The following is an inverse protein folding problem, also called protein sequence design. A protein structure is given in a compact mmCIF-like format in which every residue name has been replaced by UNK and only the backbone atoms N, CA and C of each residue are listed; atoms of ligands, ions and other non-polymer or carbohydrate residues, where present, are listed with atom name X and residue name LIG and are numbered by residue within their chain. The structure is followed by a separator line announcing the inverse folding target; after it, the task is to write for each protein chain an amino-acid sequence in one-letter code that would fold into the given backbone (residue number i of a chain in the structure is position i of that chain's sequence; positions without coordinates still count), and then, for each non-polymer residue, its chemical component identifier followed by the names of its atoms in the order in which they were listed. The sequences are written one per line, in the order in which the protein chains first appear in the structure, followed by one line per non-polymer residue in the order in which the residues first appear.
data_IF_961288661395
#
_entry.id   IF_961288661395
#
_cell.length_a   1.000
_cell.length_b   1.000
_cell.length_c   1.000
_cell.angle_alpha   90.00
_cell.angle_beta   90.00
_cell.angle_gamma   90.00
#
_symmetry.space_group_name_H-M   'P 1'
#
loop_
_entity.id
_entity.type
_entity.pdbx_description
1 polymer ?
#
# COMPACT_ATOMS: atom_id res chain seq x y z
N UNK A 1 13.93 -14.33 -20.62
CA UNK A 1 12.87 -13.24 -21.24
C UNK A 1 12.45 -12.59 -19.67
N UNK A 2 12.25 -11.05 -20.02
CA UNK A 2 11.71 -9.94 -18.93
C UNK A 2 10.36 -10.84 -18.45
N UNK A 3 10.07 -10.46 -17.40
CA UNK A 3 8.39 -10.30 -17.10
C UNK A 3 7.92 -9.41 -17.32
N UNK A 4 6.94 -9.40 -17.74
CA UNK A 4 6.07 -8.30 -18.42
C UNK A 4 4.64 -7.80 -17.43
N UNK A 5 4.81 -6.71 -16.85
CA UNK A 5 4.27 -5.90 -15.66
C UNK A 5 3.17 -4.97 -16.54
N UNK A 6 2.30 -5.41 -15.75
CA UNK A 6 0.64 -4.23 -16.09
C UNK A 6 0.53 -3.42 -15.09
N UNK A 7 0.13 -2.31 -15.70
CA UNK A 7 -0.56 -1.46 -14.07
C UNK A 7 -1.82 -1.10 -14.49
N UNK A 8 -2.59 -1.18 -13.31
CA UNK A 8 -3.88 -1.32 -13.03
C UNK A 8 -4.04 0.01 -11.88
N UNK A 9 -4.38 1.11 -12.57
CA UNK A 9 -4.24 2.62 -11.74
C UNK A 9 -3.09 3.28 -12.19
N UNK A 10 -3.58 4.38 -12.42
CA UNK A 10 -2.18 5.21 -12.80
C UNK A 10 -2.44 6.59 -11.55
N UNK A 11 -3.42 6.81 -10.93
CA UNK A 11 -3.17 7.88 -9.95
C UNK A 11 -2.94 8.04 -8.66
N UNK A 12 -1.82 6.87 -8.36
CA UNK A 12 -1.22 6.42 -6.85
C UNK A 12 -0.09 7.58 -6.79
N UNK A 13 0.81 8.37 -5.84
CA UNK A 13 1.60 8.79 -5.98
C UNK A 13 2.74 7.99 -6.29
N UNK A 14 2.82 6.35 -5.86
CA UNK A 14 4.18 5.40 -6.18
C UNK A 14 4.49 5.03 -7.62
N UNK A 15 3.19 6.10 -8.60
CA UNK A 15 3.51 4.95 -9.90
C UNK A 15 4.65 5.82 -10.25
N UNK A 16 5.44 7.10 -10.17
CA UNK A 16 6.91 7.34 -10.61
C UNK A 16 8.34 6.65 -10.03
N UNK A 17 7.67 5.96 -8.94
CA UNK A 17 8.48 4.89 -8.68
C UNK A 17 8.75 3.51 -9.12
N UNK A 18 7.17 3.18 -9.59
CA UNK A 18 7.22 1.45 -10.08
C UNK A 18 7.70 1.93 -11.11
N UNK A 19 7.06 3.00 -12.22
CA UNK A 19 7.68 3.00 -13.71
C UNK A 19 9.71 2.82 -13.14
N UNK A 20 9.91 3.71 -12.24
CA UNK A 20 11.42 3.81 -12.59
C UNK A 20 11.72 2.53 -12.25
N UNK A 21 11.87 1.69 -11.61
CA UNK A 21 11.99 0.19 -10.95
C UNK A 21 11.66 -0.65 -12.11
N UNK A 22 10.49 -0.37 -12.92
CA UNK A 22 10.57 -1.21 -14.54
C UNK A 22 11.22 -1.05 -14.88
N UNK A 23 11.72 0.17 -15.41
CA UNK A 23 12.63 1.13 -16.50
C UNK A 23 14.13 0.49 -15.97
N UNK A 24 14.61 0.32 -14.91
CA UNK A 24 15.63 0.00 -14.25
C UNK A 24 16.01 -1.17 -14.23
N UNK A 25 15.13 -2.28 -14.52
CA UNK A 25 15.21 -3.38 -13.55
C UNK A 25 15.28 -4.73 -15.30
N UNK A 26 16.61 -5.30 -15.88
CA UNK A 26 16.44 -5.68 -17.44
C UNK A 26 15.23 -6.59 -16.68
N UNK A 27 15.22 -7.62 -16.25
CA UNK A 27 14.63 -8.62 -16.20
C UNK A 27 12.64 -8.04 -15.89
N UNK A 28 12.38 -6.95 -16.12
CA UNK A 28 11.22 -6.70 -16.33
C UNK A 28 10.90 -5.62 -17.58
N UNK A 29 9.89 -5.40 -18.07
CA UNK A 29 8.99 -4.38 -18.68
C UNK A 29 7.58 -4.38 -18.39
N UNK A 30 7.51 -2.85 -19.06
CA UNK A 30 6.26 -2.87 -19.15
C UNK A 30 5.29 -3.13 -20.08
N UNK A 31 4.00 -3.76 -19.69
CA UNK A 31 3.10 -4.13 -20.86
C UNK A 31 2.01 -3.63 -21.05
N UNK A 32 1.64 -3.17 -20.53
CA UNK A 32 0.10 -2.20 -20.56
C UNK A 32 -0.07 -1.61 -19.54
N UNK A 33 -0.80 -0.65 -19.49
CA UNK A 33 -1.38 0.52 -18.33
C UNK A 33 -2.97 0.72 -18.36
N UNK A 34 -3.42 1.09 -17.39
CA UNK A 34 -5.08 1.39 -17.75
C UNK A 34 -5.54 1.59 -16.24
N UNK A 35 -6.47 2.91 -16.41
CA UNK A 35 -7.24 3.11 -15.70
C UNK A 35 -8.65 3.71 -15.65
N UNK A 36 -9.13 3.67 -14.67
CA UNK A 36 -10.65 4.29 -15.08
C UNK A 36 -10.64 6.15 -15.04
N UNK A 37 -9.85 6.45 -14.56
CA UNK A 37 -10.29 7.75 -15.06
C UNK A 37 -8.56 8.11 -16.06
N UNK A 38 -8.84 8.30 -17.43
CA UNK A 38 -7.70 8.16 -18.35
C UNK A 38 -6.87 9.63 -18.08
N UNK A 39 -7.41 10.80 -17.39
CA UNK A 39 -6.52 11.92 -17.35
C UNK A 39 -5.17 11.18 -16.36
N UNK A 40 -5.23 10.11 -15.33
CA UNK A 40 -4.18 9.82 -14.36
C UNK A 40 -3.15 9.27 -15.28
N UNK A 41 -3.22 8.65 -16.33
CA UNK A 41 -1.98 7.86 -17.46
C UNK A 41 -1.43 9.10 -17.61
N UNK A 42 -0.17 9.07 -16.90
CA UNK A 42 0.75 10.07 -17.64
C UNK A 42 1.21 9.74 -19.12
N UNK A 43 1.40 10.86 -19.75
CA UNK A 43 1.87 11.10 -21.24
C UNK A 43 2.92 10.03 -22.05
N UNK A 44 4.01 9.96 -20.58
CA UNK A 44 5.59 8.85 -20.99
C UNK A 44 4.69 7.39 -21.23
N UNK A 45 3.61 7.30 -20.83
CA UNK A 45 3.40 5.66 -21.13
C UNK A 45 1.88 5.72 -21.52
N UNK A 46 1.89 6.87 -22.97
CA UNK A 46 0.50 6.80 -23.70
C UNK A 46 0.48 5.54 -24.55
N UNK A 47 1.69 4.84 -24.91
CA UNK A 47 2.01 3.70 -26.16
C UNK A 47 1.35 2.61 -25.44
N UNK A 48 1.30 2.23 -23.90
CA UNK A 48 1.29 1.29 -23.19
C UNK A 48 -0.47 1.33 -22.32
N UNK A 49 -1.58 2.13 -23.17
CA UNK A 49 -2.64 2.58 -22.74
C UNK A 49 -3.44 1.29 -23.15
N UNK A 50 -4.28 0.99 -22.97
CA UNK A 50 -5.34 -0.20 -23.18
C UNK A 50 -6.67 -0.05 -22.81
N UNK A 51 -7.96 -0.23 -23.67
CA UNK A 51 -8.94 -0.10 -23.60
C UNK A 51 -9.72 -0.01 -21.98
N UNK A 52 -9.19 -1.59 -21.69
CA UNK A 52 -10.05 -1.72 -20.25
C UNK A 52 -9.10 -2.73 -19.64
N UNK A 53 -9.24 -2.72 -18.11
CA UNK A 53 -8.69 -3.59 -17.62
C UNK A 53 -7.85 -5.11 -17.13
N UNK A 54 -9.71 -5.62 -18.23
CA UNK A 54 -8.99 -7.18 -18.69
C UNK A 54 -8.08 -7.33 -19.73
N UNK A 55 -8.09 -5.98 -20.79
CA UNK A 55 -6.74 -6.30 -21.72
C UNK A 55 -5.51 -6.05 -21.03
N UNK A 56 -5.62 -5.50 -20.05
CA UNK A 56 -4.10 -5.08 -19.58
C UNK A 56 -3.54 -6.22 -18.40
N UNK A 57 -4.52 -6.93 -18.07
CA UNK A 57 -4.41 -8.73 -17.23
C UNK A 57 -3.67 -9.17 -18.19
N UNK A 58 -4.03 -9.43 -19.21
CA UNK A 58 -4.18 -10.72 -19.91
C UNK A 58 -2.83 -10.48 -21.07
N UNK A 59 -2.26 -8.93 -20.83
CA UNK A 59 -1.18 -8.77 -21.43
C UNK A 59 0.31 -8.81 -20.70
N UNK A 60 -0.26 -9.45 -19.30
CA UNK A 60 1.40 -9.36 -18.65
C UNK A 60 1.36 -10.60 -17.79
N UNK A 61 2.40 -11.06 -17.09
CA UNK A 61 2.64 -12.36 -16.48
C UNK A 61 2.26 -11.72 -14.95
N UNK A 62 2.31 -10.61 -14.48
CA UNK A 62 2.12 -9.99 -13.40
C UNK A 62 1.19 -8.57 -13.39
N UNK A 63 1.10 -8.49 -12.34
CA UNK A 63 -0.05 -7.08 -12.39
C UNK A 63 0.27 -6.15 -11.21
N UNK A 64 0.53 -4.74 -11.27
CA UNK A 64 0.75 -4.13 -10.10
C UNK A 64 -0.65 -3.35 -9.92
N UNK A 65 -1.08 -3.67 -8.84
CA UNK A 65 -2.50 -2.50 -8.85
C UNK A 65 -2.35 -1.42 -7.85
N UNK A 66 -2.29 -0.39 -8.40
CA UNK A 66 -2.42 1.11 -7.80
C UNK A 66 -3.20 2.20 -7.98
N UNK A 67 -4.20 1.16 -8.64
CA UNK A 67 -5.92 2.17 -8.55
C UNK A 67 -6.41 2.46 -7.26
N UNK A 68 -7.59 3.49 -7.30
CA UNK A 68 -7.91 4.13 -5.98
C UNK A 68 -8.09 2.67 -4.85
N UNK A 69 -8.23 2.97 -3.43
CA UNK A 69 -8.54 1.67 -2.59
C UNK A 69 -9.59 1.05 -3.08
N UNK A 70 -11.13 2.34 -3.13
CA UNK A 70 -11.69 0.88 -3.77
C UNK A 70 -12.38 0.38 -4.61
N UNK A 71 -11.26 0.51 -5.27
CA UNK A 71 -11.49 -0.55 -6.66
C UNK A 71 -10.38 -1.15 -6.70
N UNK A 72 -9.67 -1.64 -5.77
CA UNK A 72 -8.03 -2.27 -5.47
C UNK A 72 -8.72 -3.38 -5.47
N UNK A 73 -9.61 -3.85 -4.62
CA UNK A 73 -10.80 -5.30 -4.09
C UNK A 73 -11.12 -5.84 -5.64
N UNK A 74 -11.72 -5.59 -6.38
CA UNK A 74 -12.22 -5.92 -7.69
C UNK A 74 -11.16 -6.45 -8.79
N UNK A 75 -10.09 -5.32 -8.91
CA UNK A 75 -9.38 -5.31 -10.01
C UNK A 75 -8.04 -6.52 -9.40
N UNK A 76 -8.17 -6.88 -7.80
CA UNK A 76 -7.30 -8.09 -7.27
C UNK A 76 -7.51 -9.33 -7.79
N UNK A 77 -9.15 -9.54 -7.85
CA UNK A 77 -9.62 -10.66 -8.10
C UNK A 77 -9.67 -11.24 -9.26
N UNK A 78 -9.72 -10.00 -10.41
CA UNK A 78 -10.15 -10.53 -11.55
C UNK A 78 -8.33 -10.47 -11.81
N UNK A 79 -7.52 -10.13 -11.44
CA UNK A 79 -6.02 -10.37 -11.70
C UNK A 79 -5.69 -11.93 -10.95
N UNK A 80 -6.47 -12.31 -10.58
CA UNK A 80 -5.61 -13.33 -9.53
C UNK A 80 -6.94 -14.84 -9.99
N UNK A 81 -7.85 -14.37 -10.11
CA UNK A 81 -8.58 -15.59 -11.05
C UNK A 81 -8.03 -15.49 -12.35
N UNK A 82 -7.27 -14.60 -13.49
CA UNK A 82 -7.09 -15.04 -14.57
C UNK A 82 -5.45 -15.47 -13.96
N UNK A 83 -5.07 -15.85 -12.90
CA UNK A 83 -3.75 -16.38 -12.83
C UNK A 83 -2.45 -15.52 -12.69
N UNK A 84 -3.01 -14.46 -12.51
CA UNK A 84 -1.78 -13.13 -12.84
C UNK A 84 -1.04 -12.96 -11.15
N UNK A 85 0.38 -13.40 -10.59
CA UNK A 85 0.55 -12.45 -9.61
C UNK A 85 0.04 -11.44 -9.80
N UNK A 86 -0.29 -10.62 -8.56
CA UNK A 86 -0.45 -9.49 -7.56
C UNK A 86 0.25 -8.49 -7.07
N UNK A 87 1.00 -7.58 -7.13
CA UNK A 87 1.35 -6.69 -6.53
C UNK A 87 0.16 -5.38 -5.96
N UNK A 88 0.17 -5.06 -5.16
CA UNK A 88 -1.37 -4.22 -4.49
C UNK A 88 -0.75 -3.21 -3.73
N UNK A 89 -0.83 -2.21 -3.73
CA UNK A 89 -0.99 -1.10 -3.01
C UNK A 89 -1.54 -0.65 -1.67
N UNK A 90 -1.04 -1.05 -0.56
CA UNK A 90 -1.82 -0.18 0.31
C UNK A 90 -2.86 1.07 0.63
N UNK A 91 -3.35 1.15 1.40
CA UNK A 91 -4.14 0.10 2.31
C UNK A 91 -4.71 -1.00 0.90
N UNK A 92 -4.97 -2.16 1.30
CA UNK A 92 -5.60 -3.43 0.08
C UNK A 92 -6.92 -3.00 0.04
N UNK A 93 -7.74 -2.55 0.93
CA UNK A 93 -9.14 -2.55 0.96
C UNK A 93 -9.42 -1.14 2.05
N UNK A 94 -10.56 -0.59 1.85
CA UNK A 94 -11.45 0.56 2.96
C UNK A 94 -11.59 -0.08 3.98
N UNK A 95 -11.78 -1.14 4.25
CA UNK A 95 -12.35 -1.91 5.27
C UNK A 95 -11.71 -3.42 5.81
N UNK A 96 -12.07 -3.82 7.11
CA UNK A 96 -11.07 -4.66 7.49
C UNK A 96 -12.31 -5.99 7.20
N UNK A 97 -12.99 -5.83 6.91
CA UNK A 97 -13.95 -6.80 6.09
C UNK A 97 -13.85 -7.07 4.45
N UNK A 98 -13.65 -5.57 4.09
CA UNK A 98 -13.25 -5.78 2.48
C UNK A 98 -12.04 -6.83 2.60
N UNK A 99 -11.36 -5.94 3.40
CA UNK A 99 -9.60 -6.90 3.18
C UNK A 99 -9.40 -8.42 3.67
N UNK A 100 -10.20 -9.04 4.06
CA UNK A 100 -10.70 -10.33 4.66
C UNK A 100 -11.38 -11.26 3.95
N UNK A 101 -12.52 -10.31 2.72
CA UNK A 101 -12.90 -11.18 1.10
C UNK A 101 -12.00 -11.17 0.70
N UNK A 102 -11.12 -10.24 0.30
CA UNK A 102 -10.19 -10.41 -0.95
C UNK A 102 -9.04 -11.21 -0.24
N UNK A 103 -8.62 -11.34 0.63
CA UNK A 103 -7.70 -12.68 0.98
C UNK A 103 -8.50 -14.34 0.67
N UNK A 104 -9.14 -13.89 0.72
CA UNK A 104 -10.17 -15.36 0.83
C UNK A 104 -10.10 -15.80 -0.52
N UNK A 105 -10.49 -14.84 -1.54
CA UNK A 105 -10.68 -14.77 -2.76
C UNK A 105 -9.18 -15.33 -3.53
N UNK A 106 -8.13 -14.30 -2.98
CA UNK A 106 -6.74 -14.53 -3.57
C UNK A 106 -6.28 -16.12 -2.83
N UNK A 107 -6.73 -16.73 -2.18
CA UNK A 107 -6.42 -18.08 -1.39
C UNK A 107 -7.06 -18.47 -2.18
N UNK A 108 -8.36 -18.81 -2.66
CA UNK A 108 -9.26 -19.62 -3.71
C UNK A 108 -8.49 -19.74 -5.22
N UNK A 109 -7.43 -18.47 -5.62
CA UNK A 109 -7.38 -18.63 -7.09
C UNK A 109 -5.68 -19.30 -6.74
N UNK A 110 -5.14 -19.53 -6.12
CA UNK A 110 -3.91 -20.33 -5.69
C UNK A 110 -2.68 -18.95 -6.04
N UNK A 111 -3.11 -17.87 -6.66
CA UNK A 111 -2.05 -17.15 -7.27
C UNK A 111 -1.32 -16.23 -6.05
N UNK A 112 -0.21 -16.00 -6.45
CA UNK A 112 0.43 -15.05 -5.24
C UNK A 112 -0.30 -13.89 -5.59
N UNK A 113 0.43 -12.99 -4.11
CA UNK A 113 -0.50 -11.49 -4.38
C UNK A 113 0.34 -11.03 -2.77
N UNK A 114 0.53 -9.69 -2.89
CA UNK A 114 1.65 -8.94 -2.00
C UNK A 114 1.30 -8.00 -1.99
N UNK A 115 0.81 -7.19 -0.62
CA UNK A 115 0.67 -5.85 -0.50
C UNK A 115 2.05 -5.02 -0.24
N UNK A 116 2.29 -3.82 -1.01
CA UNK A 116 3.64 -3.06 -1.46
C UNK A 116 3.73 -2.37 0.48
N UNK A 117 4.13 -3.00 1.34
CA UNK A 117 4.76 -2.76 2.38
C UNK A 117 6.12 -3.23 2.31
N UNK A 118 6.53 -2.23 1.83
CA UNK A 118 8.02 -1.32 1.99
C UNK A 118 8.59 -1.68 3.19
N UNK A 119 8.50 -1.58 4.20
CA UNK A 119 9.71 -1.33 5.20
C UNK A 119 9.60 -2.34 6.00
N UNK A 120 9.41 -3.42 5.60
CA UNK A 120 9.82 -5.03 5.98
C UNK A 120 10.93 -5.09 5.26
N UNK A 121 11.39 -4.79 4.08
CA UNK A 121 11.85 -5.29 3.16
C UNK A 121 13.42 -4.62 3.31
N UNK A 122 13.27 -3.41 3.71
CA UNK A 122 14.36 -2.52 4.88
C UNK A 122 15.13 -3.53 5.19
N UNK A 123 16.70 -3.18 4.46
CA UNK A 123 17.51 -4.03 5.48
C UNK A 123 17.87 -3.29 7.14
N UNK A 124 17.89 -2.38 7.51
CA UNK A 124 17.55 -1.91 8.67
C UNK A 124 16.82 -2.46 9.77
N UNK A 125 15.37 -2.85 9.21
CA UNK A 125 14.36 -3.66 9.80
C UNK A 125 15.17 -5.31 10.03
N UNK A 126 15.08 -5.70 8.68
CA UNK A 126 15.75 -7.02 9.16
C UNK A 126 17.41 -7.38 10.06
N UNK A 127 17.93 -6.19 10.24
CA UNK A 127 18.97 -5.57 11.50
C UNK A 127 18.16 -5.81 12.52
N UNK A 128 17.37 -4.56 13.06
CA UNK A 128 16.95 -4.87 14.07
C UNK A 128 16.11 -5.95 14.29
N UNK A 129 15.13 -6.50 13.39
CA UNK A 129 14.63 -7.96 13.77
C UNK A 129 15.85 -9.37 14.14
N UNK A 130 17.30 -9.15 13.79
CA UNK A 130 18.16 -9.97 14.08
C UNK A 130 18.91 -9.32 15.64
N UNK A 131 18.91 -7.98 15.60
CA UNK A 131 19.41 -7.33 17.36
C UNK A 131 18.27 -8.12 18.43
N UNK A 132 16.68 -7.96 17.61
CA UNK A 132 15.63 -8.30 19.14
C UNK A 132 15.52 -9.97 19.31
N UNK A 133 15.74 -10.97 18.30
CA UNK A 133 16.06 -12.26 17.93
C UNK A 133 17.22 -12.68 18.97
N UNK A 134 18.08 -12.02 19.03
CA UNK A 134 19.51 -11.82 19.48
C UNK A 134 19.54 -11.57 21.04
N UNK A 135 18.63 -10.86 21.37
CA UNK A 135 18.49 -10.27 23.04
C UNK A 135 19.35 -9.43 23.02
N UNK A 136 19.48 -8.93 22.34
CA UNK A 136 21.33 -7.96 22.51
C UNK A 136 20.12 -6.38 23.03
N UNK A 137 19.08 -6.10 22.98
CA UNK A 137 18.38 -5.08 24.02
C UNK A 137 18.10 -5.65 25.11
N UNK A 138 18.37 -6.76 25.66
CA UNK A 138 17.77 -6.83 26.50
C UNK A 138 15.93 -7.14 26.66
N UNK A 139 15.36 -6.75 28.17
CA UNK A 139 13.80 -6.75 28.62
C UNK A 139 13.93 -5.08 28.12
N UNK A 140 12.49 -5.51 26.98
CA UNK A 140 12.03 -4.00 26.29
C UNK A 140 11.35 -3.37 27.30
N UNK A 141 11.35 -1.80 27.48
CA UNK A 141 9.94 -1.32 28.21
C UNK A 141 9.34 -0.67 27.55
N UNK A 142 9.30 -0.38 26.55
CA UNK A 142 8.77 0.48 25.94
C UNK A 142 8.47 0.44 23.85
N UNK A 143 7.93 0.29 23.42
CA UNK A 143 8.21 0.82 21.98
C UNK A 143 7.19 2.22 21.30
N UNK A 144 8.51 2.80 20.44
CA UNK A 144 7.17 3.91 19.45
C UNK A 144 8.04 3.79 17.97
N UNK A 145 7.19 4.32 17.05
CA UNK A 145 7.56 4.33 15.66
C UNK A 145 6.31 5.94 15.32
N UNK A 146 7.22 6.34 14.38
CA UNK A 146 6.63 7.52 13.52
C UNK A 146 7.17 7.72 12.24
N UNK A 147 6.17 7.98 11.82
CA UNK A 147 6.10 8.40 9.79
C UNK A 147 5.12 9.43 9.52
N UNK A 148 5.81 10.63 9.22
CA UNK A 148 5.42 11.68 9.18
C UNK A 148 5.83 12.51 7.40
N UNK A 149 5.47 12.48 6.98
CA UNK A 149 5.23 13.80 5.80
C UNK A 149 4.33 14.75 5.53
N UNK A 150 4.51 15.62 4.16
CA UNK A 150 3.72 16.65 4.35
C UNK A 150 2.49 17.04 3.29
N UNK A 151 2.67 14.73 2.87
CA UNK A 151 2.18 15.21 1.46
C UNK A 151 0.26 15.48 1.76
N UNK A 152 -0.61 15.13 2.40
CA UNK A 152 -1.66 15.43 3.19
C UNK A 152 -1.99 17.34 3.03
N UNK A 153 -0.69 18.28 3.27
CA UNK A 153 -0.71 19.20 3.61
C UNK A 153 -0.49 20.34 2.08
N UNK A 154 0.63 19.54 1.44
CA UNK A 154 1.48 20.00 0.45
C UNK A 154 0.67 20.23 -0.91
N UNK A 155 -0.83 19.37 -1.01
CA UNK A 155 -0.90 19.78 -2.01
C UNK A 155 -0.93 18.46 -3.12
N UNK A 156 -0.03 17.48 -2.35
CA UNK A 156 0.29 15.76 -3.05
C UNK A 156 -0.73 15.21 -3.55
N UNK A 157 -1.86 15.77 -3.06
CA UNK A 157 -3.25 14.70 -3.05
C UNK A 157 -4.18 15.46 -4.17
N UNK A 158 -4.48 16.47 -5.06
CA UNK A 158 -5.05 16.96 -6.25
C UNK A 158 -4.88 16.18 -7.44
N UNK A 159 -5.81 16.49 -7.91
CA UNK A 159 -6.19 16.18 -9.32
C UNK A 159 -6.78 14.50 -9.55
N UNK A 160 -5.77 14.10 -10.29
CA UNK A 160 -6.10 12.06 -10.45
C UNK A 160 -5.92 11.94 -8.56
N UNK A 161 -5.19 12.27 -8.38
CA UNK A 161 -5.12 11.17 -6.62
C UNK A 161 -6.00 11.84 -5.56
N UNK A 162 -6.80 12.85 -6.24
CA UNK A 162 -7.68 13.53 -5.17
C UNK A 162 -8.67 12.06 -4.27
N UNK A 163 -9.24 11.19 -5.01
CA UNK A 163 -9.58 10.41 -4.31
C UNK A 163 -8.34 9.70 -3.06
N UNK A 164 -7.60 9.92 -2.71
CA UNK A 164 -7.05 9.95 -1.23
C UNK A 164 -7.13 10.34 -0.24
N UNK A 165 -8.12 11.88 -0.71
CA UNK A 165 -8.84 12.80 0.53
C UNK A 165 -10.34 12.51 0.26
N UNK A 166 -10.85 11.53 0.10
CA UNK A 166 -12.16 10.86 0.11
C UNK A 166 -12.23 10.00 0.81
N UNK A 167 -12.82 10.13 2.35
CA UNK A 167 -12.88 8.80 2.73
C UNK A 167 -14.20 7.97 2.35
N UNK A 168 -14.94 7.75 1.23
CA UNK A 168 -15.85 6.60 1.07
C UNK A 168 -14.80 5.95 -0.49
N UNK A 169 -13.53 6.61 -0.61
CA UNK A 169 -12.85 6.56 -1.85
C UNK A 169 -11.30 5.50 -1.27
N UNK A 170 -10.98 5.91 -0.25
CA UNK A 170 -9.58 6.01 0.66
C UNK A 170 -9.70 4.90 1.41
N UNK A 171 -10.92 5.05 2.20
CA UNK A 171 -11.04 4.25 3.46
C UNK A 171 -10.09 4.77 4.87
N UNK A 172 -9.24 5.64 4.69
CA UNK A 172 -8.23 6.02 6.00
C UNK A 172 -8.01 7.09 5.79
N UNK A 173 -7.96 8.38 6.63
CA UNK A 173 -6.96 8.85 6.67
C UNK A 173 -5.26 9.20 6.91
N UNK A 174 -4.67 10.50 6.68
CA UNK A 174 -3.42 10.47 7.08
C UNK A 174 -2.67 9.64 8.06
N UNK A 175 -3.21 9.38 9.44
CA UNK A 175 -2.74 8.43 10.16
C UNK A 175 -2.86 6.83 9.33
N UNK A 176 -4.36 6.31 9.13
CA UNK A 176 -4.22 5.10 8.63
C UNK A 176 -3.48 4.99 7.66
N UNK A 177 -2.90 5.69 6.38
CA UNK A 177 -2.10 5.36 5.29
C UNK A 177 -1.14 5.15 5.50
N UNK A 178 -0.33 6.00 6.67
CA UNK A 178 0.88 5.74 6.86
C UNK A 178 1.39 5.07 8.11
N UNK A 179 0.06 5.02 8.72
CA UNK A 179 0.23 4.08 10.22
C UNK A 179 0.13 2.34 10.14
N UNK A 180 0.05 2.02 8.90
CA UNK A 180 -0.47 0.95 8.29
C UNK A 180 0.74 0.12 7.98
N UNK A 181 1.98 0.92 7.77
CA UNK A 181 3.21 0.63 7.51
C UNK A 181 4.27 0.28 8.70
N UNK A 182 3.75 1.54 9.98
CA UNK A 182 4.35 1.17 11.35
C UNK A 182 3.74 -0.31 11.45
N UNK A 183 2.63 -0.59 11.38
CA UNK A 183 1.73 -1.78 11.84
C UNK A 183 2.39 -3.18 11.48
N UNK A 184 2.82 -2.73 10.27
CA UNK A 184 3.46 -4.15 9.08
C UNK A 184 4.48 -4.10 9.77
N UNK A 185 5.51 -3.25 10.05
CA UNK A 185 6.85 -3.35 10.79
C UNK A 185 6.85 -4.13 12.16
N UNK A 186 6.11 -3.47 12.83
CA UNK A 186 5.86 -4.00 14.36
C UNK A 186 5.54 -6.03 13.73
N UNK A 187 4.51 -6.18 12.91
CA UNK A 187 4.17 -7.37 12.58
C UNK A 187 5.27 -8.20 12.35
N UNK A 188 6.35 -7.25 11.47
CA UNK A 188 7.51 -8.13 11.11
C UNK A 188 8.37 -8.57 11.71
N UNK A 189 8.53 -7.62 13.06
CA UNK A 189 9.60 -7.56 13.72
C UNK A 189 9.27 -8.37 14.99
N UNK A 190 8.16 -9.79 14.77
CA UNK A 190 7.56 -10.30 15.39
C UNK A 190 5.98 -10.78 15.80
N UNK A 191 4.96 -9.71 16.27
CA UNK A 191 3.96 -9.68 16.39
C UNK A 191 3.50 -8.61 16.32
N UNK A 192 1.68 -8.39 15.32
CA UNK A 192 1.24 -7.48 15.32
C UNK A 192 0.55 -6.62 16.07
N UNK A 193 1.07 -5.02 16.54
CA UNK A 193 0.59 -4.88 17.33
C UNK A 193 -0.96 -4.44 18.13
N UNK A 194 -1.06 -4.55 18.96
CA UNK A 194 -2.77 -4.39 19.68
C UNK A 194 -2.93 -3.11 19.60
N UNK A 195 -3.70 -2.10 18.74
CA UNK A 195 -3.99 -0.85 19.14
C UNK A 195 -5.02 -0.85 20.28
N UNK A 196 -5.55 0.34 21.20
CA UNK A 196 -5.82 0.52 22.46
C UNK A 196 -6.81 1.96 22.41
N UNK A 197 -6.25 2.78 21.92
CA UNK A 197 -6.57 4.13 21.05
C UNK A 197 -5.93 5.12 20.87
N UNK A 198 -6.71 5.98 19.55
CA UNK A 198 -6.39 6.32 18.67
C UNK A 198 -6.78 7.89 18.90
N UNK A 199 -6.04 9.08 18.51
CA UNK A 199 -6.70 10.38 18.72
C UNK A 199 -5.90 10.99 16.97
N UNK A 200 -6.52 11.72 17.03
CA UNK A 200 -6.92 12.09 15.32
C UNK A 200 -7.09 13.67 15.16
N UNK A 201 -6.10 14.15 14.46
CA UNK A 201 -5.49 15.63 14.15
C UNK A 201 -6.88 16.02 12.70
N UNK A 202 -7.83 16.39 13.17
CA UNK A 202 -8.27 16.85 11.97
C UNK A 202 -7.76 17.86 11.32
N UNK A 203 -8.32 17.88 9.57
CA UNK A 203 -8.23 19.28 9.31
C UNK A 203 -9.44 20.06 9.53
N UNK A 204 -9.23 21.69 9.36
CA UNK A 204 -9.65 21.87 9.54
C UNK A 204 -11.43 22.08 8.63
N UNK A 205 -11.55 22.03 7.43
CA UNK A 205 -12.12 21.46 6.37
C UNK A 205 -13.02 20.39 6.35
N UNK A 206 -13.02 19.51 8.06
CA UNK A 206 -13.83 18.27 8.04
C UNK A 206 -13.57 17.30 7.06
N UNK A 207 -12.49 17.31 6.07
CA UNK A 207 -12.54 16.62 5.22
C UNK A 207 -11.76 15.22 5.66
N UNK A 208 -11.15 15.01 6.26
CA UNK A 208 -10.63 13.91 6.83
C UNK A 208 -9.74 14.47 8.65
N UNK A 209 -8.74 13.23 8.50
CA UNK A 209 -7.63 13.29 9.57
C UNK A 209 -6.80 13.82 8.64
N UNK A 210 -5.47 14.91 9.40
CA UNK A 210 -4.50 15.03 8.51
C UNK A 210 -2.75 14.49 9.51
N UNK A 211 -3.40 13.54 10.52
CA UNK A 211 -2.45 12.70 10.73
C UNK A 211 -3.11 12.18 11.92
N UNK A 212 -2.38 11.73 13.75
CA UNK A 212 -2.33 11.49 14.63
C UNK A 212 -1.44 10.57 15.13
N UNK A 213 -2.12 10.13 16.37
CA UNK A 213 -1.53 9.28 17.40
C UNK A 213 -2.21 8.16 17.66
N UNK A 214 -1.73 6.74 18.15
CA UNK A 214 -2.53 5.57 18.58
C UNK A 214 -1.78 4.91 19.58
N UNK A 215 -2.28 4.84 20.89
CA UNK A 215 -1.46 4.01 21.84
C UNK A 215 -1.65 2.24 21.93
N UNK A 216 -0.86 1.70 22.19
CA UNK A 216 -1.26 0.10 22.41
C UNK A 216 -0.52 -0.61 22.71
N UNK A 217 -0.23 -2.17 22.77
CA UNK A 217 0.51 -2.97 23.24
C UNK A 217 1.47 -3.24 21.84
N UNK A 218 2.48 -3.66 21.92
CA UNK A 218 3.09 -4.90 21.11
C UNK A 218 4.06 -5.64 21.95
N UNK A 219 3.91 -6.84 22.18
CA UNK A 219 4.36 -7.95 23.11
C UNK A 219 3.46 -7.87 24.09
N UNK A 220 5.06 -7.69 25.49
CA UNK A 220 4.15 -7.45 26.94
C UNK A 220 4.28 -5.50 26.96
N UNK A 221 4.98 -4.66 26.11
CA UNK A 221 5.20 -3.63 26.26
C UNK A 221 4.21 -2.49 25.72
N UNK A 222 4.19 -1.16 26.53
CA UNK A 222 3.45 -0.10 25.98
C UNK A 222 4.00 0.45 24.40
N UNK A 223 3.24 0.45 23.46
CA UNK A 223 3.42 0.71 22.02
C UNK A 223 3.05 2.75 21.49
N UNK A 224 3.10 3.58 21.37
CA UNK A 224 3.18 4.91 20.15
C UNK A 224 3.43 4.71 19.14
N UNK A 225 1.92 4.83 18.23
CA UNK A 225 2.81 5.27 16.95
C UNK A 225 2.06 7.09 16.82
N UNK A 226 2.85 7.12 16.04
CA UNK A 226 2.67 8.31 15.25
C UNK A 226 2.63 8.43 14.06
N UNK A 227 1.59 9.55 13.16
CA UNK A 227 1.42 9.43 11.69
C UNK A 227 1.01 10.88 11.37
N UNK A 228 1.55 11.11 10.23
CA UNK A 228 0.55 12.76 9.66
C UNK A 228 1.66 13.07 8.24
#
# INVERSE_FOLDING_TARGET
MPISISLLGCGHPHLSDLLGVIASEPDLRLAAAWDADRSAIPGAIANYVVSDAERAIRRADAVVVSAATDQRPELCVRAARAGRPVLVEKPIARTAAEARALAREIARSRTPAMPALFLRELPALHRLQGVLRAGLLGRLSAASASYLHAGALDGSFSGPRSWMQDPARAGVGALGDLAIHLVDAFAALGDAPRLLAVSLDRDAAGRGDVGGSALGRWRDVPLTLRAS
#
